data_IF_065384089247
#
_entry.id   IF_065384089247
#
_cell.length_a   1.000
_cell.length_b   1.000
_cell.length_c   1.000
_cell.angle_alpha   90.00
_cell.angle_beta   90.00
_cell.angle_gamma   90.00
#
_symmetry.space_group_name_H-M   'P 1'
#
loop_
_entity.id
_entity.type
_entity.pdbx_description
1 polymer ?
#
# COMPACT_ATOMS: atom_id res chain seq x y z
N UNK A 1 7.35 -3.81 13.60
CA UNK A 1 8.90 -3.00 14.15
C UNK A 1 9.08 -1.93 13.37
N UNK A 2 9.06 -0.34 13.02
CA UNK A 2 8.82 0.39 12.10
C UNK A 2 10.36 0.07 11.52
N UNK A 3 11.33 -0.06 12.12
CA UNK A 3 12.82 0.39 12.00
C UNK A 3 13.14 -0.57 11.27
N UNK A 4 12.56 -1.91 10.47
CA UNK A 4 12.47 -3.10 9.59
C UNK A 4 11.82 -2.46 8.33
N UNK A 5 11.05 -1.52 8.35
CA UNK A 5 9.90 -1.10 7.09
C UNK A 5 10.79 -0.56 6.06
N UNK A 6 10.63 -0.89 4.68
CA UNK A 6 11.23 -0.61 3.81
C UNK A 6 10.86 0.80 3.47
N UNK A 7 11.97 1.73 3.12
CA UNK A 7 12.19 2.78 3.02
C UNK A 7 11.14 3.47 1.31
N UNK A 8 11.42 2.19 0.65
CA UNK A 8 10.81 2.39 -0.77
C UNK A 8 9.19 2.15 -0.21
N UNK A 9 8.71 1.38 0.17
CA UNK A 9 6.80 1.02 0.87
C UNK A 9 6.58 2.21 1.22
N UNK A 10 7.07 2.98 2.34
CA UNK A 10 6.91 4.20 3.08
C UNK A 10 6.95 5.04 2.16
N UNK A 11 8.01 5.56 1.29
CA UNK A 11 7.40 6.82 -0.07
C UNK A 11 6.29 6.31 -0.95
N UNK A 12 6.15 4.90 -1.24
CA UNK A 12 5.27 4.49 -1.95
C UNK A 12 3.80 4.40 -1.23
N UNK A 13 3.45 4.50 -0.14
CA UNK A 13 2.44 4.69 0.80
C UNK A 13 2.52 5.81 0.88
N UNK A 14 2.84 6.58 1.02
CA UNK A 14 2.91 8.44 1.39
C UNK A 14 2.13 8.92 -0.15
N UNK A 15 2.84 8.30 -1.11
CA UNK A 15 2.40 9.25 -2.35
C UNK A 15 0.85 8.68 -2.57
N UNK A 16 0.43 7.39 -2.88
CA UNK A 16 -0.04 6.68 -2.70
C UNK A 16 -1.33 7.42 -2.08
N UNK A 17 -1.33 7.38 -1.01
CA UNK A 17 -2.68 8.28 -0.03
C UNK A 17 -2.59 9.60 -0.57
N UNK A 18 -1.27 10.28 -1.00
CA UNK A 18 -1.41 11.87 -1.73
C UNK A 18 -1.98 11.61 -3.21
N UNK A 19 -1.50 10.64 -3.70
CA UNK A 19 -2.74 10.53 -5.47
C UNK A 19 -3.82 10.14 -4.89
N UNK A 20 -4.43 9.31 -4.03
CA UNK A 20 -5.75 9.37 -4.14
C UNK A 20 -6.43 10.79 -3.62
N UNK A 21 -6.04 11.62 -2.77
CA UNK A 21 -6.96 13.00 -2.58
C UNK A 21 -6.81 13.43 -4.02
N UNK A 22 -5.26 13.59 -4.51
CA UNK A 22 -5.90 14.18 -5.79
C UNK A 22 -7.25 13.86 -6.83
N UNK A 23 -7.04 12.93 -7.07
CA UNK A 23 -7.77 11.64 -8.06
C UNK A 23 -9.08 12.16 -7.14
N UNK A 24 -9.93 12.09 -6.04
CA UNK A 24 -11.02 12.55 -5.39
C UNK A 24 -11.16 14.16 -5.99
N UNK A 25 -10.45 15.07 -5.71
CA UNK A 25 -10.19 15.76 -6.33
C UNK A 25 -10.50 16.71 -7.88
N UNK A 26 -9.74 15.94 -8.26
CA UNK A 26 -10.08 16.27 -9.83
C UNK A 26 -10.55 15.22 -10.72
N UNK A 27 -10.79 14.22 -10.20
CA UNK A 27 -11.56 12.67 -11.08
C UNK A 27 -12.80 12.47 -10.46
N UNK A 28 -13.00 12.68 -9.19
CA UNK A 28 -14.36 12.46 -8.52
C UNK A 28 -14.26 11.00 -8.39
N UNK A 29 -15.01 10.37 -7.19
CA UNK A 29 -14.90 8.90 -7.12
C UNK A 29 -15.07 7.46 -7.90
N UNK A 30 -15.18 6.56 -8.08
CA UNK A 30 -15.30 5.30 -8.20
C UNK A 30 -13.53 4.88 -8.94
N UNK A 31 -12.61 4.84 -8.22
CA UNK A 31 -11.66 4.69 -8.81
C UNK A 31 -10.31 4.92 -7.56
N UNK A 32 -9.34 3.93 -7.22
CA UNK A 32 -8.33 3.45 -6.73
C UNK A 32 -7.18 4.31 -7.71
N UNK A 33 -6.47 4.41 -6.24
CA UNK A 33 -4.71 5.03 -6.58
C UNK A 33 -3.81 3.67 -7.01
N UNK A 34 -3.14 3.89 -8.08
CA UNK A 34 -1.83 2.51 -8.46
C UNK A 34 -0.64 2.85 -8.54
N UNK A 35 -0.18 2.19 -8.67
CA UNK A 35 1.50 2.01 -8.61
C UNK A 35 1.53 1.38 -10.05
N UNK A 36 2.35 1.83 -11.11
CA UNK A 36 2.72 1.73 -12.33
C UNK A 36 4.56 1.44 -12.31
N UNK A 37 5.15 0.35 -12.15
CA UNK A 37 6.35 0.42 -12.26
C UNK A 37 6.99 0.59 -13.84
N UNK A 38 7.80 1.76 -14.05
CA UNK A 38 8.57 1.85 -15.52
C UNK A 38 9.29 1.21 -16.03
N UNK A 39 9.60 0.83 -17.25
CA UNK A 39 10.38 0.02 -17.84
C UNK A 39 11.84 0.40 -17.78
N UNK A 40 12.83 -0.23 -17.54
CA UNK A 40 14.19 0.53 -17.36
C UNK A 40 14.91 -0.52 -16.52
N UNK A 41 16.54 -0.57 -16.22
CA UNK A 41 17.19 -0.74 -15.56
C UNK A 41 17.30 -0.76 -13.76
N UNK A 42 16.67 0.75 -13.98
CA UNK A 42 16.57 1.43 -12.73
C UNK A 42 15.25 1.40 -12.07
N UNK A 43 14.50 0.83 -10.60
CA UNK A 43 13.40 1.09 -10.15
C UNK A 43 13.02 2.41 -9.98
N UNK A 44 11.83 2.17 -10.92
CA UNK A 44 10.97 3.72 -10.49
C UNK A 44 9.36 3.67 -10.92
N UNK A 45 8.82 4.00 -10.42
CA UNK A 45 7.55 4.13 -10.15
C UNK A 45 6.78 5.51 -10.82
N UNK A 46 5.38 5.19 -11.79
CA UNK A 46 4.43 6.24 -11.59
C UNK A 46 3.16 6.14 -10.98
N UNK A 47 2.68 7.19 -10.21
CA UNK A 47 1.63 7.04 -9.54
C UNK A 47 0.13 7.29 -10.58
N UNK A 48 -0.81 6.74 -10.27
CA UNK A 48 -2.26 6.69 -11.43
C UNK A 48 -3.26 6.19 -10.75
N UNK A 49 -4.25 6.14 -11.22
CA UNK A 49 -5.48 5.46 -11.03
C UNK A 49 -6.59 4.21 -11.72
N UNK A 50 -6.74 3.36 -11.50
CA UNK A 50 -7.23 2.28 -12.17
C UNK A 50 -9.01 2.82 -11.31
N UNK A 51 -10.05 2.55 -12.84
CA UNK A 51 -11.65 1.98 -11.91
C UNK A 51 -11.62 1.05 -11.09
N UNK A 52 -12.54 1.54 -10.00
CA UNK A 52 -12.80 -0.36 -8.89
C UNK A 52 -13.53 -0.80 -9.63
N UNK A 53 -14.34 -1.09 -10.51
CA UNK A 53 -14.64 -1.87 -10.97
C UNK A 53 -13.59 -2.94 -12.02
N UNK A 54 -12.23 -2.62 -12.31
CA UNK A 54 -11.68 -3.22 -12.62
C UNK A 54 -10.54 -4.28 -11.86
N UNK A 55 -10.31 -3.62 -10.57
CA UNK A 55 -9.77 -4.30 -9.10
C UNK A 55 -10.30 -4.82 -8.98
N UNK A 56 -11.99 -4.88 -8.67
CA UNK A 56 -12.89 -5.82 -7.77
C UNK A 56 -13.03 -7.04 -8.67
N UNK A 57 -12.51 -7.24 -9.88
CA UNK A 57 -12.51 -8.64 -10.77
C UNK A 57 -10.88 -9.03 -11.33
N UNK A 58 -10.24 -8.34 -10.27
CA UNK A 58 -9.03 -8.92 -10.82
C UNK A 58 -8.22 -9.11 -9.66
N UNK A 59 -7.15 -10.24 -9.37
CA UNK A 59 -6.31 -11.15 -8.08
C UNK A 59 -4.72 -10.96 -8.99
N UNK A 60 -4.31 -10.32 -8.51
CA UNK A 60 -2.37 -10.84 -8.81
C UNK A 60 -2.37 -11.77 -8.08
N UNK A 61 -1.82 -12.93 -8.92
CA UNK A 61 -1.54 -14.30 -8.38
C UNK A 61 0.48 -14.29 -8.31
N UNK A 62 0.95 -14.91 -7.78
CA UNK A 62 2.14 -15.66 -7.66
C UNK A 62 2.71 -15.93 -9.12
N UNK A 63 3.05 -15.65 -9.66
CA UNK A 63 3.82 -16.38 -11.03
C UNK A 63 4.49 -17.64 -10.81
N UNK A 64 4.16 -18.51 -11.52
CA UNK A 64 4.59 -20.13 -11.52
C UNK A 64 6.23 -19.84 -11.80
N UNK A 65 6.35 -18.95 -12.19
CA UNK A 65 7.64 -18.65 -13.14
C UNK A 65 8.98 -18.09 -11.96
N UNK A 66 8.23 -17.46 -10.48
CA UNK A 66 8.55 -16.72 -9.48
C UNK A 66 9.09 -18.30 -8.84
N UNK A 67 8.39 -19.17 -9.10
CA UNK A 67 8.79 -20.75 -8.05
C UNK A 67 10.17 -21.43 -8.88
N UNK A 68 10.37 -22.21 -7.81
CA UNK A 68 12.07 -22.98 -8.19
C UNK A 68 11.25 -24.47 -8.76
N UNK A 69 12.13 -25.12 -9.58
CA UNK A 69 11.76 -26.15 -10.45
C UNK A 69 11.13 -27.06 -9.46
N UNK A 70 12.05 -27.43 -7.99
CA UNK A 70 12.08 -28.60 -6.34
C UNK A 70 10.75 -27.75 -6.00
N UNK A 71 10.62 -26.69 -6.33
CA UNK A 71 9.42 -25.69 -5.02
C UNK A 71 9.73 -25.30 -3.63
N UNK A 72 11.06 -25.64 -3.21
CA UNK A 72 11.76 -25.48 -2.22
C UNK A 72 12.50 -23.56 -1.96
N UNK A 73 12.41 -22.65 -3.19
CA UNK A 73 13.14 -21.31 -3.29
C UNK A 73 12.35 -20.48 -4.30
N UNK A 74 12.64 -19.76 -4.30
CA UNK A 74 11.96 -18.36 -5.90
C UNK A 74 13.30 -18.48 -6.58
N UNK A 75 12.41 -17.75 -7.42
CA UNK A 75 13.60 -17.91 -8.61
C UNK A 75 14.12 -16.61 -8.71
N UNK A 76 15.62 -16.02 -9.67
CA UNK A 76 16.02 -15.00 -9.66
C UNK A 76 15.26 -13.71 -10.26
N UNK A 77 14.00 -14.06 -11.06
CA UNK A 77 13.00 -13.30 -11.25
C UNK A 77 12.25 -12.52 -10.43
N UNK A 78 11.76 -13.41 -9.05
CA UNK A 78 11.17 -13.19 -8.45
C UNK A 78 12.33 -12.27 -7.45
N UNK A 79 13.72 -12.81 -7.50
CA UNK A 79 14.38 -11.46 -6.91
C UNK A 79 14.54 -10.32 -7.21
N UNK A 80 14.77 -10.09 -8.76
CA UNK A 80 14.91 -9.22 -9.63
C UNK A 80 13.51 -8.59 -9.06
N UNK A 81 12.14 -8.62 -9.38
CA UNK A 81 10.78 -8.10 -8.86
C UNK A 81 11.14 -7.01 -7.37
N UNK A 82 11.14 -8.57 -6.19
CA UNK A 82 11.05 -8.01 -5.21
C UNK A 82 12.00 -7.23 -4.18
N UNK A 83 13.57 -7.45 -4.91
CA UNK A 83 14.42 -6.75 -4.52
C UNK A 83 14.36 -4.92 -4.28
N UNK A 84 13.80 -4.41 -5.37
CA UNK A 84 14.36 -3.11 -4.89
C UNK A 84 12.86 -2.56 -4.07
N UNK A 85 11.75 -3.71 -3.69
CA UNK A 85 10.74 -2.81 -2.83
C UNK A 85 11.13 -2.84 -1.55
N UNK A 86 12.10 -3.69 -1.24
CA UNK A 86 12.50 -4.19 0.57
C UNK A 86 13.86 -2.27 0.82
N UNK A 87 14.02 -1.56 -0.79
CA UNK A 87 14.95 -0.97 -0.25
C UNK A 87 16.21 -1.09 0.11
N UNK A 88 17.20 0.06 0.44
CA UNK A 88 18.45 -0.48 0.19
C UNK A 88 19.29 -0.07 1.86
N UNK A 89 18.19 0.73 2.45
CA UNK A 89 18.28 2.06 3.68
C UNK A 89 17.27 1.59 4.84
N UNK A 90 17.83 1.53 5.79
CA UNK A 90 17.22 2.24 7.47
C UNK A 90 16.39 2.97 6.74
N UNK A 91 15.61 2.78 7.87
CA UNK A 91 14.59 3.93 7.32
C UNK A 91 14.32 4.50 9.13
N UNK A 92 14.35 6.29 8.65
CA UNK A 92 14.68 7.38 9.72
C UNK A 92 13.58 7.26 10.82
N UNK A 93 13.30 6.19 11.91
CA UNK A 93 12.47 6.35 12.96
C UNK A 93 12.98 7.20 14.25
N UNK A 94 12.05 8.23 14.28
CA UNK A 94 12.28 9.07 15.27
C UNK A 94 12.19 8.34 17.24
N UNK A 95 13.59 8.54 18.01
CA UNK A 95 13.50 7.80 19.00
C UNK A 95 13.16 9.66 20.17
N UNK A 96 12.99 8.87 21.12
CA UNK A 96 12.63 9.43 22.75
C UNK A 96 12.67 8.70 23.85
N UNK A 97 13.71 9.00 24.86
CA UNK A 97 13.95 8.24 25.92
C UNK A 97 14.27 6.52 25.06
N UNK A 98 15.24 6.52 23.98
CA UNK A 98 15.60 5.26 23.53
C UNK A 98 14.37 4.18 22.85
N UNK A 99 13.44 5.17 23.03
CA UNK A 99 11.77 4.19 22.10
C UNK A 99 11.23 4.71 21.32
N UNK A 100 11.15 4.44 20.01
CA UNK A 100 10.21 4.80 18.82
C UNK A 100 9.27 5.47 19.55
N UNK A 101 9.30 6.78 18.34
CA UNK A 101 8.26 7.98 18.77
C UNK A 101 7.03 7.86 17.83
N UNK A 102 6.40 7.28 18.17
CA UNK A 102 4.96 7.14 17.30
C UNK A 102 3.86 8.40 17.34
N UNK A 103 3.23 8.86 16.35
CA UNK A 103 2.35 9.54 16.60
C UNK A 103 1.22 9.05 17.36
N UNK A 104 0.59 10.37 18.60
CA UNK A 104 -0.26 9.85 19.61
C UNK A 104 -1.88 10.79 18.98
N UNK A 105 -2.11 10.36 18.02
CA UNK A 105 -3.43 10.81 17.73
C UNK A 105 -4.56 11.27 18.77
N UNK A 106 -5.06 12.61 18.66
CA UNK A 106 -5.76 12.78 20.15
C UNK A 106 -7.65 12.13 19.20
N UNK A 107 -8.22 11.11 19.30
CA UNK A 107 -9.19 10.67 19.45
C UNK A 107 -10.77 11.62 19.48
N UNK A 108 -10.31 12.74 18.40
CA UNK A 108 -11.66 13.38 18.54
C UNK A 108 -12.59 13.15 17.45
N UNK A 109 -13.65 12.51 17.45
CA UNK A 109 -14.55 11.81 16.89
C UNK A 109 -15.69 13.25 16.65
N UNK A 110 -16.34 13.04 15.37
CA UNK A 110 -17.18 13.85 14.87
C UNK A 110 -18.84 13.10 16.04
N UNK A 111 -19.59 14.17 16.54
CA UNK A 111 -20.78 13.96 16.98
C UNK A 111 -21.78 13.45 16.16
N UNK A 112 -22.48 12.15 16.90
CA UNK A 112 -23.58 11.09 16.02
C UNK A 112 -24.42 12.06 15.39
N UNK A 113 -25.08 11.96 14.13
CA UNK A 113 -26.11 12.37 13.46
C UNK A 113 -27.46 11.02 13.64
N UNK A 114 -26.89 10.62 13.12
CA UNK A 114 -28.11 9.11 13.00
C UNK A 114 -28.38 8.13 14.10
N UNK A 115 -29.41 7.49 14.09
CA UNK A 115 -29.76 6.49 14.82
C UNK A 115 -28.60 5.25 14.93
N UNK A 116 -28.29 4.45 16.03
CA UNK A 116 -27.55 3.48 15.91
C UNK A 116 -28.13 2.28 14.29
N UNK A 117 -26.40 2.27 13.61
CA UNK A 117 -26.92 0.99 12.63
C UNK A 117 -27.30 -0.26 12.90
N UNK A 118 -28.34 -0.80 12.84
CA UNK A 118 -29.47 -2.10 12.82
C UNK A 118 -28.36 -2.81 11.62
N UNK A 119 -27.49 -3.94 11.83
CA UNK A 119 -27.63 -4.49 10.58
C UNK A 119 -28.63 -5.02 10.15
N UNK A 120 -28.55 -5.95 8.81
CA UNK A 120 -29.29 -6.24 7.67
C UNK A 120 -30.00 -7.14 8.36
N UNK A 121 -29.20 -8.10 8.39
CA UNK A 121 -29.65 -9.27 8.48
C UNK A 121 -30.60 -9.77 10.22
N UNK A 122 -30.50 -8.87 11.04
CA UNK A 122 -31.23 -8.34 12.19
C UNK A 122 -32.46 -7.44 12.34
N UNK A 123 -32.97 -6.93 11.12
CA UNK A 123 -33.99 -6.50 10.79
C UNK A 123 -35.34 -7.14 10.53
N UNK A 124 -35.30 -8.24 10.88
CA UNK A 124 -36.49 -9.26 10.79
C UNK A 124 -36.96 -9.75 12.66
#
# INVERSE_FOLDING_TARGET
NMIYASTVDLDEAYKLGQKAALVAAESGSGYMSTILRQPGRVYRVRYDKVPLEQVANSERFFPQAWISPDRTDVTDEFIRYARPLTGDDWPAVPLVDGRQRFARLEPIFAGQKLPPYVPQAQRG
#
